data_IF_503524435112
#
_entry.id   IF_503524435112
#
_cell.length_a   1.000
_cell.length_b   1.000
_cell.length_c   1.000
_cell.angle_alpha   90.00
_cell.angle_beta   90.00
_cell.angle_gamma   90.00
#
_symmetry.space_group_name_H-M   'P 1'
#
loop_
_entity.id
_entity.type
_entity.pdbx_description
1 polymer ?
#
# COMPACT_ATOMS: atom_id res chain seq x y z
N UNK A 1 -16.04 32.23 25.19
CA UNK A 1 -15.62 32.01 23.69
C UNK A 1 -14.69 33.07 23.43
N UNK A 2 -13.53 33.15 22.68
CA UNK A 2 -12.82 34.24 22.19
C UNK A 2 -12.86 34.24 20.73
N UNK A 3 -13.74 34.28 20.12
CA UNK A 3 -13.61 34.45 18.22
C UNK A 3 -13.44 35.90 17.99
N UNK A 4 -12.62 35.23 17.25
CA UNK A 4 -11.39 36.99 16.49
C UNK A 4 -12.26 37.08 15.10
N UNK A 5 -12.79 37.87 14.64
CA UNK A 5 -13.29 38.27 12.90
C UNK A 5 -12.39 37.69 12.24
N UNK A 6 -12.74 37.42 11.02
CA UNK A 6 -12.02 36.39 10.02
C UNK A 6 -11.53 38.26 10.04
N UNK A 7 -10.44 37.86 9.10
CA UNK A 7 -9.05 38.57 8.70
C UNK A 7 -8.56 39.68 9.21
N UNK A 8 -8.52 39.55 10.36
CA UNK A 8 -7.90 40.26 11.99
C UNK A 8 -6.54 39.32 12.78
N UNK A 9 -5.73 39.98 12.34
CA UNK A 9 -4.26 39.51 13.16
C UNK A 9 -4.08 40.07 14.51
N UNK A 10 -4.02 39.35 15.67
CA UNK A 10 -4.34 39.43 17.21
C UNK A 10 -3.18 38.81 17.67
N UNK A 11 -2.54 39.42 18.73
CA UNK A 11 -1.24 38.72 19.31
C UNK A 11 -1.68 38.14 19.96
N UNK A 12 -1.33 36.55 20.41
CA UNK A 12 -1.74 35.63 21.54
C UNK A 12 -1.11 36.29 22.64
N UNK A 13 -1.95 36.48 24.02
CA UNK A 13 -1.68 36.61 25.17
C UNK A 13 -2.52 34.99 25.75
N UNK A 14 -1.78 34.15 26.55
CA UNK A 14 -1.90 33.38 27.52
C UNK A 14 -2.52 31.85 26.99
N UNK A 15 -3.50 31.28 27.58
CA UNK A 15 -4.19 30.10 27.03
C UNK A 15 -4.98 29.97 26.02
N UNK A 16 -5.57 31.60 25.50
CA UNK A 16 -6.69 31.44 24.91
C UNK A 16 -6.15 30.83 23.47
N UNK A 17 -7.72 30.15 23.13
CA UNK A 17 -7.52 29.36 22.19
C UNK A 17 -8.02 30.50 20.93
N UNK A 18 -7.27 31.42 19.29
CA UNK A 18 -7.69 32.02 19.19
C UNK A 18 -8.00 31.08 17.13
N UNK A 19 -9.28 31.39 17.30
CA UNK A 19 -9.79 30.72 16.08
C UNK A 19 -11.51 32.10 15.19
N UNK A 20 -11.24 32.22 14.01
CA UNK A 20 -12.60 32.68 13.61
C UNK A 20 -13.51 32.13 13.25
N UNK A 21 -14.92 32.80 13.66
CA UNK A 21 -15.74 31.64 13.11
C UNK A 21 -16.17 30.71 11.78
N UNK A 22 -14.87 31.10 10.94
CA UNK A 22 -14.88 30.28 9.89
C UNK A 22 -14.01 29.06 9.81
N UNK A 23 -13.35 28.61 11.25
CA UNK A 23 -12.46 27.89 11.26
C UNK A 23 -13.00 26.62 11.55
N UNK A 24 -12.32 25.70 10.87
CA UNK A 24 -12.75 23.93 11.15
C UNK A 24 -12.15 23.60 12.30
N UNK A 25 -12.73 22.94 12.94
CA UNK A 25 -12.19 22.06 14.32
C UNK A 25 -12.24 21.07 14.08
N UNK A 26 -10.34 20.91 13.84
CA UNK A 26 -9.87 19.55 13.53
C UNK A 26 -9.57 18.57 14.40
N UNK A 27 -10.41 19.13 15.68
CA UNK A 27 -10.65 17.97 16.92
C UNK A 27 -11.91 16.45 16.63
N UNK A 28 -12.67 17.90 15.96
CA UNK A 28 -14.10 16.80 15.33
C UNK A 28 -13.87 15.77 14.68
N UNK A 29 -13.90 14.39 14.82
CA UNK A 29 -13.51 13.55 14.15
C UNK A 29 -14.50 13.68 12.38
N UNK A 30 -15.65 14.76 12.66
CA UNK A 30 -16.71 14.96 11.91
C UNK A 30 -16.05 15.48 10.35
N UNK A 31 -14.94 16.30 10.78
CA UNK A 31 -14.72 17.65 9.75
C UNK A 31 -13.25 16.94 9.24
N UNK A 32 -13.06 17.25 7.95
CA UNK A 32 -12.12 16.89 7.41
C UNK A 32 -11.21 18.26 6.24
N UNK A 33 -10.29 18.10 6.68
CA UNK A 33 -9.31 19.23 5.69
C UNK A 33 -8.84 18.39 4.47
N UNK A 34 -8.97 18.98 3.25
CA UNK A 34 -8.42 18.88 2.06
C UNK A 34 -7.32 19.63 1.76
N UNK A 35 -6.34 19.54 1.69
CA UNK A 35 -5.08 20.70 1.02
C UNK A 35 -4.93 20.05 -0.81
N UNK A 36 -4.93 21.12 -1.84
CA UNK A 36 -4.74 21.14 -3.18
C UNK A 36 -3.88 22.40 -3.02
N UNK A 37 -3.25 21.64 -4.81
CA UNK A 37 -2.43 22.59 -5.21
C UNK A 37 -1.31 23.71 -4.09
N UNK A 38 -0.45 22.44 -3.90
CA UNK A 38 0.71 22.80 -3.19
C UNK A 38 2.38 23.17 -3.79
N UNK A 39 2.56 24.00 -3.96
CA UNK A 39 3.89 23.71 -4.75
C UNK A 39 5.00 24.55 -4.33
N UNK A 40 6.18 23.98 -3.92
CA UNK A 40 7.63 24.29 -3.32
C UNK A 40 8.20 24.41 -4.34
N UNK A 41 9.25 26.14 -4.38
CA UNK A 41 10.30 26.46 -5.35
C UNK A 41 11.36 26.85 -4.82
N UNK A 42 11.76 26.93 -5.46
CA UNK A 42 13.49 27.67 -4.80
C UNK A 42 13.22 29.20 -5.75
N UNK A 43 13.24 30.52 -5.23
CA UNK A 43 13.18 31.21 -6.15
C UNK A 43 11.92 31.94 -6.61
N UNK A 44 11.39 32.53 -8.03
CA UNK A 44 10.69 33.04 -7.73
C UNK A 44 8.87 32.06 -8.28
N UNK A 45 7.90 32.44 -7.51
CA UNK A 45 7.41 31.16 -7.99
C UNK A 45 6.63 31.43 -9.79
N UNK A 46 6.43 29.81 -9.96
CA UNK A 46 6.44 30.01 -11.22
C UNK A 46 4.41 29.24 -11.42
N UNK A 47 3.83 29.04 -12.18
CA UNK A 47 2.83 28.96 -12.41
C UNK A 47 2.44 27.28 -12.15
N UNK A 48 1.37 27.43 -11.02
CA UNK A 48 1.08 25.81 -11.05
C UNK A 48 1.03 24.57 -12.20
N UNK A 49 2.09 23.71 -11.87
CA UNK A 49 1.81 22.36 -12.87
C UNK A 49 1.13 21.59 -12.30
N UNK A 50 -0.20 20.85 -13.35
CA UNK A 50 -1.20 20.01 -12.83
C UNK A 50 -0.51 18.95 -13.58
N UNK A 51 -0.38 18.25 -12.71
CA UNK A 51 0.14 16.41 -13.21
C UNK A 51 -1.38 16.04 -13.67
N UNK A 52 -1.10 15.12 -14.55
CA UNK A 52 -2.37 14.15 -14.71
C UNK A 52 -2.13 12.97 -13.62
N UNK A 53 -3.34 12.67 -12.74
CA UNK A 53 -4.04 11.52 -11.97
C UNK A 53 -2.42 10.75 -12.35
N UNK A 54 -2.65 9.62 -13.69
CA UNK A 54 -1.79 8.98 -13.95
C UNK A 54 -0.11 9.06 -14.41
N UNK A 55 0.09 10.07 -14.18
CA UNK A 55 2.00 10.76 -14.03
C UNK A 55 2.10 10.62 -12.31
N UNK A 56 0.92 11.08 -11.40
CA UNK A 56 1.27 11.17 -10.39
C UNK A 56 1.12 9.78 -9.78
N UNK A 57 0.51 8.62 -10.11
CA UNK A 57 0.65 7.42 -9.60
C UNK A 57 1.66 7.32 -10.21
N UNK A 58 2.46 6.94 -11.46
CA UNK A 58 3.23 6.31 -11.71
C UNK A 58 4.71 6.60 -11.19
N UNK A 59 4.69 8.55 -10.89
CA UNK A 59 5.36 8.74 -9.75
C UNK A 59 5.97 8.07 -8.57
N UNK A 60 4.46 7.82 -7.67
CA UNK A 60 4.28 7.73 -6.58
C UNK A 60 4.85 5.66 -6.67
N UNK A 61 4.18 4.99 -8.06
CA UNK A 61 4.94 3.92 -7.97
C UNK A 61 5.93 3.66 -7.96
N UNK A 62 6.79 3.91 -8.45
CA UNK A 62 8.30 4.20 -8.40
C UNK A 62 9.15 3.96 -6.91
N UNK A 63 7.89 4.29 -6.07
CA UNK A 63 8.57 4.17 -4.52
C UNK A 63 8.02 3.32 -3.60
N UNK A 64 6.32 2.97 -3.84
CA UNK A 64 6.05 2.46 -3.48
C UNK A 64 4.65 1.60 -4.24
N UNK A 65 4.77 0.50 -4.09
CA UNK A 65 3.28 -0.68 -5.15
C UNK A 65 3.26 -1.09 -4.02
N UNK A 66 1.78 -0.99 -3.97
CA UNK A 66 0.74 -1.54 -3.08
C UNK A 66 -0.01 -2.74 -4.29
N UNK A 67 0.50 -3.56 -3.47
CA UNK A 67 0.24 -5.25 -4.06
C UNK A 67 -1.41 -5.98 -4.20
N UNK A 68 -1.38 -5.75 -3.06
CA UNK A 68 -2.98 -5.50 -2.10
C UNK A 68 -3.05 -4.99 -1.08
N UNK A 69 -4.17 -4.33 -0.24
CA UNK A 69 -4.63 -3.91 1.02
C UNK A 69 -5.84 -4.57 1.50
N UNK A 70 -5.90 -4.47 2.76
CA UNK A 70 -7.81 -5.19 3.38
C UNK A 70 -8.11 -3.66 3.47
N UNK A 71 -9.40 -3.65 2.93
CA UNK A 71 -9.81 -2.06 2.84
C UNK A 71 -11.25 -2.01 4.30
N UNK A 72 -11.14 -3.09 5.20
CA UNK A 72 -12.24 -3.88 5.98
C UNK A 72 -13.39 -4.07 5.14
N UNK A 73 -13.71 -4.15 4.13
CA UNK A 73 -15.02 -4.39 3.59
C UNK A 73 -14.78 -5.65 2.92
N UNK A 74 -13.30 -6.15 2.61
CA UNK A 74 -13.13 -7.50 1.60
C UNK A 74 -13.61 -8.55 2.65
N UNK A 75 -13.46 -9.59 1.73
CA UNK A 75 -14.17 -11.23 2.26
C UNK A 75 -13.90 -12.01 0.93
N UNK A 76 -13.74 -13.32 1.32
CA UNK A 76 -12.91 -14.47 0.72
C UNK A 76 -11.84 -14.23 -0.07
N UNK A 77 -11.67 -14.72 -1.32
CA UNK A 77 -10.10 -14.77 -2.19
C UNK A 77 -9.83 -13.69 -2.55
N UNK A 78 -8.96 -12.97 -2.87
CA UNK A 78 -8.50 -11.53 -3.79
C UNK A 78 -7.24 -12.07 -4.76
N UNK A 79 -7.58 -12.43 -5.99
CA UNK A 79 -6.00 -12.48 -6.70
C UNK A 79 -4.54 -11.34 -6.07
N UNK A 80 -3.82 -12.07 -6.15
CA UNK A 80 -2.27 -11.05 -6.02
C UNK A 80 -1.97 -10.49 -6.99
N UNK A 81 -2.28 -11.38 -8.12
CA UNK A 81 -1.66 -11.24 -9.71
C UNK A 81 -0.59 -11.52 -9.69
N UNK A 82 0.07 -12.06 -10.98
CA UNK A 82 1.58 -13.01 -11.12
C UNK A 82 0.67 -14.37 -11.06
N UNK A 83 1.50 -15.28 -11.54
CA UNK A 83 2.12 -16.63 -11.35
C UNK A 83 2.65 -17.34 -10.50
N UNK A 84 2.09 -18.41 -10.16
CA UNK A 84 3.06 -19.08 -9.00
C UNK A 84 3.29 -20.57 -9.65
N UNK A 85 4.18 -21.01 -9.19
CA UNK A 85 4.78 -22.53 -9.40
C UNK A 85 4.98 -23.01 -8.27
N UNK A 86 5.09 -24.08 -7.80
CA UNK A 86 5.79 -25.44 -6.63
C UNK A 86 6.76 -25.85 -7.15
N UNK A 87 8.06 -25.05 -6.49
CA UNK A 87 9.31 -25.57 -7.05
C UNK A 87 9.38 -26.77 -6.25
N UNK A 88 9.05 -26.87 -5.18
CA UNK A 88 9.62 -27.99 -4.04
C UNK A 88 8.23 -28.72 -3.85
N UNK A 89 8.00 -29.74 -3.23
CA UNK A 89 6.74 -30.15 -2.20
C UNK A 89 5.89 -29.01 -1.57
N UNK A 90 6.20 -27.64 -1.00
CA UNK A 90 5.86 -26.81 -0.32
C UNK A 90 6.09 -25.52 -0.58
N UNK A 91 7.07 -25.59 -1.46
CA UNK A 91 8.17 -24.08 -1.59
C UNK A 91 7.41 -23.78 -3.11
N UNK A 92 6.63 -22.28 -3.21
CA UNK A 92 6.04 -21.99 -3.96
C UNK A 92 6.85 -20.76 -4.58
N UNK A 93 7.12 -19.57 -5.49
CA UNK A 93 7.68 -19.36 -6.12
C UNK A 93 6.66 -18.43 -7.07
N UNK A 94 6.68 -17.01 -7.01
CA UNK A 94 5.55 -16.29 -7.74
C UNK A 94 6.61 -15.17 -8.20
N UNK A 95 6.63 -15.03 -9.21
CA UNK A 95 7.00 -13.57 -10.16
C UNK A 95 6.09 -13.10 -10.23
N UNK A 96 6.82 -11.72 -10.40
CA UNK A 96 5.83 -10.22 -10.01
C UNK A 96 6.30 -8.56 -10.92
N UNK A 97 5.43 -8.98 -12.35
CA UNK A 97 6.31 -7.75 -12.80
C UNK A 97 6.15 -6.47 -11.90
N UNK A 98 6.64 -4.60 -11.83
CA UNK A 98 5.91 -3.93 -11.50
C UNK A 98 5.11 -2.92 -12.67
N UNK A 99 4.08 -2.11 -12.45
CA UNK A 99 3.70 -1.19 -13.80
C UNK A 99 4.54 -0.32 -14.07
N UNK A 100 5.48 0.03 -13.09
CA UNK A 100 6.66 1.02 -13.45
C UNK A 100 8.10 0.50 -12.85
N UNK A 101 9.32 1.24 -13.39
CA UNK A 101 10.53 0.99 -12.58
C UNK A 101 10.75 1.69 -11.55
N UNK A 102 11.05 0.77 -10.84
CA UNK A 102 11.05 1.37 -9.42
C UNK A 102 12.35 1.79 -9.13
N UNK A 103 12.64 2.83 -8.01
CA UNK A 103 13.97 3.97 -8.39
C UNK A 103 15.42 3.02 -7.83
N UNK A 104 14.60 2.37 -6.93
CA UNK A 104 15.48 0.96 -6.19
C UNK A 104 15.86 -0.22 -6.18
N UNK A 105 15.94 -1.38 -5.61
CA UNK A 105 15.72 -2.61 -5.37
C UNK A 105 14.58 -2.73 -4.35
N UNK A 106 13.47 -3.03 -4.74
CA UNK A 106 12.81 -3.44 -3.33
C UNK A 106 12.61 -4.01 -2.48
N UNK A 107 12.35 -3.25 -1.30
CA UNK A 107 11.71 -4.41 -0.30
C UNK A 107 10.21 -4.83 -0.13
N UNK A 108 10.37 -5.62 0.66
CA UNK A 108 8.60 -6.19 0.30
C UNK A 108 8.51 -6.07 2.25
N UNK A 109 6.85 -5.46 2.49
CA UNK A 109 6.22 -5.57 3.75
C UNK A 109 5.19 -6.15 3.81
N UNK A 110 4.54 -7.32 4.62
CA UNK A 110 3.92 -8.59 4.46
C UNK A 110 3.09 -8.71 5.35
N UNK A 111 1.98 -8.85 5.21
CA UNK A 111 1.29 -9.59 6.77
C UNK A 111 1.48 -10.80 6.88
N UNK A 112 1.78 -11.02 8.16
CA UNK A 112 2.31 -12.37 8.59
C UNK A 112 1.19 -12.75 9.78
N UNK A 113 0.13 -13.50 9.18
CA UNK A 113 -0.92 -14.06 9.91
C UNK A 113 -1.18 -15.42 9.22
N UNK A 114 -1.89 -16.03 10.11
CA UNK A 114 -2.57 -17.97 9.68
C UNK A 114 -3.23 -18.03 8.40
N UNK A 115 -2.85 -18.34 7.05
CA UNK A 115 -3.52 -18.65 6.24
C UNK A 115 -3.75 -17.32 5.50
N UNK A 116 -3.24 -16.29 5.66
CA UNK A 116 -3.49 -15.33 4.92
C UNK A 116 -2.88 -15.02 3.39
N UNK A 117 -2.60 -16.20 3.11
CA UNK A 117 -2.67 -16.71 1.33
C UNK A 117 -2.49 -17.74 1.13
N UNK A 118 -3.23 -17.69 0.02
CA UNK A 118 -3.60 -19.67 -0.51
C UNK A 118 -3.31 -19.35 -1.66
N UNK A 119 -2.47 -20.58 -2.27
CA UNK A 119 -2.03 -21.13 -3.71
C UNK A 119 -2.45 -22.59 -4.17
N UNK A 120 -3.76 -21.96 -4.39
CA UNK A 120 -4.61 -23.34 -5.01
C UNK A 120 -3.85 -24.07 -6.62
N UNK A 121 -3.65 -25.50 -5.95
CA UNK A 121 -3.03 -26.49 -6.88
C UNK A 121 -3.22 -27.52 -7.04
N UNK A 122 -3.64 -28.65 -8.36
CA UNK A 122 -4.17 -29.91 -8.01
C UNK A 122 -5.23 -30.16 -7.61
N UNK A 123 -6.06 -29.76 -7.38
CA UNK A 123 -7.49 -29.38 -6.71
C UNK A 123 -7.45 -28.87 -5.24
N UNK A 124 -6.82 -28.61 -4.95
CA UNK A 124 -6.52 -28.50 -3.49
C UNK A 124 -6.08 -26.80 -3.16
N UNK A 125 -6.19 -26.08 -2.01
CA UNK A 125 -6.06 -24.48 -1.65
C UNK A 125 -4.58 -24.72 -0.70
N UNK A 126 -3.42 -24.35 -1.15
CA UNK A 126 -2.25 -24.78 0.04
C UNK A 126 -1.69 -23.08 0.72
N UNK A 127 -1.78 -23.06 1.99
CA UNK A 127 -1.98 -22.03 2.65
C UNK A 127 -0.69 -21.78 3.01
N UNK A 128 -0.25 -19.99 3.04
CA UNK A 128 0.81 -19.56 3.89
C UNK A 128 0.80 -18.75 4.85
N UNK A 129 1.47 -18.04 5.74
CA UNK A 129 1.20 -17.65 6.30
C UNK A 129 1.26 -16.05 5.93
N UNK A 130 2.41 -16.00 5.40
CA UNK A 130 3.82 -14.64 4.84
C UNK A 130 4.23 -14.87 3.53
N UNK A 131 4.43 -13.77 3.05
CA UNK A 131 5.81 -13.90 1.56
C UNK A 131 6.56 -13.20 2.07
N UNK A 132 8.07 -14.02 1.20
CA UNK A 132 8.96 -13.37 1.71
C UNK A 132 9.96 -12.80 0.07
N UNK A 133 10.18 -11.55 -0.61
CA UNK A 133 10.75 -11.14 -1.73
C UNK A 133 11.95 -11.63 -1.75
N UNK A 134 11.93 -12.22 -2.75
CA UNK A 134 14.07 -12.99 -3.18
C UNK A 134 14.18 -12.28 -4.10
N UNK A 135 15.30 -12.30 -4.95
CA UNK A 135 15.33 -11.83 -6.52
C UNK A 135 15.41 -10.72 -6.88
N UNK A 136 15.06 -9.58 -6.51
CA UNK A 136 14.55 -8.08 -6.18
C UNK A 136 14.94 -7.33 -7.31
N UNK A 137 14.53 -6.60 -8.28
CA UNK A 137 15.07 -5.85 -9.12
C UNK A 137 14.04 -4.58 -9.63
N UNK A 138 14.66 -3.78 -10.04
CA UNK A 138 14.12 -2.43 -10.05
C UNK A 138 12.67 -2.36 -11.19
N UNK A 139 12.42 -3.58 -11.77
CA UNK A 139 11.37 -3.56 -12.59
C UNK A 139 10.48 -4.88 -12.38
N UNK A 140 10.43 -5.78 -10.77
CA UNK A 140 10.20 -7.51 -10.50
C UNK A 140 10.68 -7.56 -9.86
N UNK A 141 9.91 -8.49 -8.97
CA UNK A 141 10.64 -9.34 -8.12
C UNK A 141 9.96 -10.63 -8.24
N UNK A 142 10.41 -11.91 -7.48
CA UNK A 142 10.47 -13.21 -7.30
C UNK A 142 9.85 -13.10 -5.64
N UNK A 143 8.58 -13.81 -5.36
CA UNK A 143 7.62 -13.85 -3.99
C UNK A 143 8.21 -15.23 -3.62
N UNK A 144 8.45 -15.46 -2.79
CA UNK A 144 8.42 -17.18 -1.81
C UNK A 144 7.72 -17.35 -1.10
N UNK A 145 7.48 -18.44 -0.27
CA UNK A 145 6.79 -18.75 0.56
C UNK A 145 6.82 -20.53 1.02
N UNK A 146 6.85 -21.05 1.87
CA UNK A 146 6.51 -22.38 2.33
C UNK A 146 4.65 -21.98 2.78
N UNK A 147 4.13 -22.98 1.87
CA UNK A 147 3.06 -23.74 2.32
C UNK A 147 2.58 -24.56 3.51
N UNK A 148 1.51 -24.69 3.87
CA UNK A 148 1.44 -25.48 5.44
C UNK A 148 0.78 -27.36 4.81
N UNK A 149 0.84 -27.39 3.56
CA UNK A 149 0.53 -28.66 3.39
C UNK A 149 1.18 -28.46 1.50
N UNK A 150 1.63 -29.86 1.54
CA UNK A 150 2.24 -30.57 0.03
C UNK A 150 2.02 -31.05 -1.20
N UNK A 151 2.78 -30.50 -2.01
CA UNK A 151 1.75 -31.06 -3.41
C UNK A 151 3.21 -31.72 -4.15
N UNK A 152 2.54 -31.91 -5.30
CA UNK A 152 3.60 -32.37 -6.43
C UNK A 152 4.31 -30.73 -7.02
N UNK A 153 5.35 -31.09 -6.91
CA UNK A 153 6.68 -29.65 -7.51
C UNK A 153 6.16 -29.56 -9.19
N UNK A 154 6.34 -28.29 -9.76
CA UNK A 154 5.79 -28.27 -10.67
C UNK A 154 4.34 -28.11 -11.54
N UNK A 155 3.81 -27.66 -10.51
CA UNK A 155 2.09 -27.83 -10.53
C UNK A 155 1.87 -26.03 -10.70
N UNK A 156 1.19 -25.57 -11.88
CA UNK A 156 1.17 -23.87 -11.63
C UNK A 156 0.20 -23.21 -10.60
N UNK A 157 -0.23 -22.31 -9.77
CA UNK A 157 -0.50 -21.70 -9.01
C UNK A 157 -1.31 -20.58 -9.05
N UNK A 158 -2.53 -19.99 -9.05
CA UNK A 158 -2.98 -18.39 -8.86
C UNK A 158 -3.07 -17.94 -7.66
N UNK A 159 -2.07 -17.59 -6.75
CA UNK A 159 -2.32 -17.00 -5.67
C UNK A 159 -3.09 -16.00 -5.44
N UNK A 160 -3.56 -16.25 -4.15
CA UNK A 160 -4.72 -15.24 -3.22
C UNK A 160 -4.07 -14.85 -2.24
N UNK A 161 -4.59 -13.02 -1.58
CA UNK A 161 -4.88 -13.13 -0.76
C UNK A 161 -6.02 -13.40 0.10
N UNK A 162 -5.66 -14.10 1.00
CA UNK A 162 -7.09 -14.80 2.16
C UNK A 162 -7.74 -13.08 2.76
N UNK A 163 -8.81 -12.47 2.38
CA UNK A 163 -9.47 -11.18 3.12
C UNK A 163 -9.81 -12.24 4.22
N UNK A 164 -10.56 -12.95 4.10
CA UNK A 164 -11.37 -13.95 5.56
C UNK A 164 -10.53 -13.83 6.64
N UNK A 165 -9.14 -14.75 6.05
CA UNK A 165 -7.92 -14.54 7.13
C UNK A 165 -7.64 -13.47 7.49
N UNK A 166 -6.98 -12.23 7.12
CA UNK A 166 -7.12 -10.69 7.45
C UNK A 166 -7.85 -9.99 7.91
N UNK A 167 -7.31 -8.81 8.16
CA UNK A 167 -8.10 -7.75 8.78
C UNK A 167 -7.98 -6.26 7.76
N UNK A 168 -8.62 -5.37 8.28
CA UNK A 168 -8.65 -4.15 7.90
C UNK A 168 -6.86 -3.94 7.92
N UNK A 169 -6.31 -2.50 6.96
CA UNK A 169 -4.70 -2.61 6.87
C UNK A 169 -3.79 -3.64 6.55
N UNK A 170 -4.02 -4.79 6.85
CA UNK A 170 -3.06 -5.67 6.19
C UNK A 170 -3.33 -5.92 5.09
N UNK A 171 -1.52 -5.65 4.41
CA UNK A 171 -1.39 -5.74 3.09
C UNK A 171 -0.11 -6.35 2.95
N UNK A 172 -0.33 -6.39 1.48
CA UNK A 172 1.01 -6.71 0.75
C UNK A 172 1.44 -5.27 0.07
N UNK A 173 2.54 -4.57 0.43
CA UNK A 173 3.66 -3.80 -0.46
C UNK A 173 4.98 -3.84 -0.29
N UNK A 174 5.43 -3.02 -1.89
CA UNK A 174 6.43 -3.05 -2.01
C UNK A 174 7.15 -1.94 -2.03
N UNK A 175 8.27 -1.70 -1.92
CA UNK A 175 9.07 -0.26 -1.39
C UNK A 175 10.16 -0.25 -1.76
N UNK A 176 10.49 0.89 -2.71
CA UNK A 176 11.79 1.11 -3.33
C UNK A 176 12.46 2.55 -2.70
N UNK A 177 12.29 2.81 -1.38
CA UNK A 177 12.65 4.28 -0.49
C UNK A 177 14.35 3.69 -0.50
N UNK A 178 15.03 5.25 -0.19
CA UNK A 178 16.18 5.30 0.27
C UNK A 178 16.84 4.76 1.59
#
# INVERSE_FOLDING_TARGET
>A
DRQIAAGTWTARSGEAKYGSSNQVNFYDSTNSFYLTGVQIEVGKPTVFEHHSFAEELSLCQRYCYVVIRHDGSMSGAKALGGSGSFYTNDDVYMNMDFPVTMRSTPTLSCVNKSNAFQFPAAGSGHNANTLTLIHGHTNGCTLWTTTSSTTTPGYTSNPYFNASNTTEGDSVIITAEL
#
